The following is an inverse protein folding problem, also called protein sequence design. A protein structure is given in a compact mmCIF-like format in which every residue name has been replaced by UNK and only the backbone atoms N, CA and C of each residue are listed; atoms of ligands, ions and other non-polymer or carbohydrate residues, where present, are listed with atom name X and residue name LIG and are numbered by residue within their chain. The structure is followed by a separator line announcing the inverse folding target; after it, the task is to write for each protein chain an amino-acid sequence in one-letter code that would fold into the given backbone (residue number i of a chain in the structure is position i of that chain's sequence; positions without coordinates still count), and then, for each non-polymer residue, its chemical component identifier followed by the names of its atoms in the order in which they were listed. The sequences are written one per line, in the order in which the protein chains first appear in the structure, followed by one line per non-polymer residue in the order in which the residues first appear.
data_IF_491345447444
#
_entry.id   IF_491345447444
#
_cell.length_a   1.000
_cell.length_b   1.000
_cell.length_c   1.000
_cell.angle_alpha   90.00
_cell.angle_beta   90.00
_cell.angle_gamma   90.00
#
_symmetry.space_group_name_H-M   'P 1'
#
loop_
_entity.id
_entity.type
_entity.pdbx_description
1 polymer ?
#
# COMPACT_ATOMS: atom_id res chain seq x y z
N UNK A 1 -20.22 8.64 -8.96
CA UNK A 1 -19.09 9.21 -9.37
C UNK A 1 -18.15 8.47 -8.60
N UNK A 2 -16.54 8.10 -9.40
CA UNK A 2 -15.60 7.21 -8.93
C UNK A 2 -14.82 8.50 -8.16
N UNK A 3 -14.02 7.46 -7.50
CA UNK A 3 -13.32 8.59 -6.30
C UNK A 3 -12.10 7.85 -6.31
N UNK A 4 -11.97 6.67 -6.34
CA UNK A 4 -10.61 5.83 -6.04
C UNK A 4 -10.41 4.76 -7.03
N UNK A 5 -9.50 4.47 -6.93
CA UNK A 5 -8.48 3.18 -7.78
C UNK A 5 -8.34 1.89 -7.57
N UNK A 6 -8.89 1.40 -7.71
CA UNK A 6 -8.00 -0.60 -7.24
C UNK A 6 -7.10 -1.12 -8.46
N UNK A 7 -5.75 -1.58 -8.39
CA UNK A 7 -5.08 -1.92 -9.54
C UNK A 7 -4.52 -3.53 -8.66
N UNK A 8 -5.09 -4.39 -9.76
CA UNK A 8 -4.24 -5.81 -9.40
C UNK A 8 -3.41 -6.16 -10.10
N UNK A 9 -2.57 -7.30 -9.30
CA UNK A 9 -1.18 -7.74 -9.81
C UNK A 9 -0.50 -6.70 -10.80
N UNK A 10 -0.08 -5.37 -10.18
CA UNK A 10 1.00 -4.51 -10.95
C UNK A 10 0.11 -3.82 -11.99
N UNK A 11 -1.41 -3.86 -11.74
CA UNK A 11 -2.36 -3.52 -13.36
C UNK A 11 -2.37 -4.21 -14.01
N UNK A 12 -2.39 -5.33 -13.94
CA UNK A 12 -3.36 -6.26 -15.23
C UNK A 12 -4.66 -5.96 -15.15
N UNK A 13 -5.52 -5.36 -13.79
CA UNK A 13 -6.77 -5.02 -14.07
C UNK A 13 -6.83 -3.51 -12.97
N UNK A 14 -7.87 -3.07 -13.63
CA UNK A 14 -7.78 -1.35 -12.97
C UNK A 14 -9.08 -1.71 -13.12
N UNK A 15 -9.47 -0.86 -11.88
CA UNK A 15 -11.36 -0.67 -11.58
C UNK A 15 -11.24 0.49 -10.70
N UNK A 16 -11.80 1.42 -11.17
CA UNK A 16 -12.65 3.18 -10.53
C UNK A 16 -13.95 2.41 -9.55
N UNK A 17 -13.75 2.97 -7.97
CA UNK A 17 -14.93 2.69 -7.19
C UNK A 17 -15.12 4.04 -6.66
N UNK A 18 -16.19 4.28 -6.56
CA UNK A 18 -17.23 5.17 -5.79
C UNK A 18 -16.56 5.58 -4.19
N UNK A 19 -17.59 6.69 -3.54
CA UNK A 19 -17.02 6.79 -2.19
C UNK A 19 -17.90 6.19 -1.19
N UNK A 20 -18.87 5.20 -1.23
CA UNK A 20 -19.52 4.69 -0.29
C UNK A 20 -19.05 2.93 -0.69
N UNK A 21 -18.23 2.79 -0.50
CA UNK A 21 -17.62 1.28 -0.12
C UNK A 21 -17.42 0.79 1.43
N UNK A 22 -18.20 -0.18 1.66
CA UNK A 22 -17.90 -0.73 2.64
C UNK A 22 -16.40 -1.45 2.77
N UNK A 23 -15.91 -2.29 3.69
CA UNK A 23 -14.57 -2.92 3.89
C UNK A 23 -14.75 -3.95 3.43
N UNK A 24 -15.82 -5.06 2.99
CA UNK A 24 -16.33 -5.94 2.18
C UNK A 24 -15.47 -5.31 0.65
N UNK A 25 -15.65 -4.81 -0.07
CA UNK A 25 -14.73 -4.05 -0.96
C UNK A 25 -12.93 -4.27 -1.19
N UNK A 26 -12.42 -4.45 0.23
CA UNK A 26 -11.05 -5.15 0.11
C UNK A 26 -10.72 -6.27 1.13
N UNK A 27 -11.85 -6.63 1.96
CA UNK A 27 -11.64 -7.86 2.03
C UNK A 27 -11.90 -9.48 1.05
N UNK A 28 -12.33 -9.10 0.37
CA UNK A 28 -12.46 -10.14 -0.92
C UNK A 28 -11.62 -10.50 -1.37
N UNK A 29 -11.22 -9.11 -2.34
CA UNK A 29 -9.83 -8.96 -2.88
C UNK A 29 -8.37 -9.69 -2.10
N UNK A 30 -8.41 -9.56 -0.85
CA UNK A 30 -7.08 -9.63 -0.16
C UNK A 30 -7.24 -11.09 0.04
N UNK A 31 -8.34 -11.87 0.82
CA UNK A 31 -8.54 -12.97 1.15
C UNK A 31 -8.53 -13.99 0.11
N UNK A 32 -8.56 -13.34 -1.20
CA UNK A 32 -8.56 -14.59 -2.33
C UNK A 32 -7.10 -14.70 -3.15
N UNK A 33 -6.11 -14.28 -2.18
CA UNK A 33 -4.76 -14.26 -2.69
C UNK A 33 -4.36 -15.56 -2.67
N UNK A 34 -3.04 -15.47 -3.41
CA UNK A 34 -2.52 -16.89 -3.07
C UNK A 34 -0.56 -16.45 -3.34
N UNK A 35 -0.71 -15.45 -3.47
CA UNK A 35 1.05 -14.63 -3.56
C UNK A 35 1.56 -14.98 -4.97
N UNK A 36 0.85 -15.94 -5.94
CA UNK A 36 1.39 -16.00 -7.30
C UNK A 36 0.60 -15.31 -8.81
N UNK A 37 -0.79 -15.96 -8.54
CA UNK A 37 -1.61 -15.39 -9.35
C UNK A 37 -2.14 -14.19 -8.93
N UNK A 38 -2.66 -14.35 -8.02
CA UNK A 38 -3.15 -13.03 -7.16
C UNK A 38 -2.28 -12.39 -5.62
N UNK A 39 -1.51 -11.61 -6.30
CA UNK A 39 -0.49 -11.32 -5.47
C UNK A 39 -0.29 -9.81 -5.02
N UNK A 40 -0.82 -9.01 -5.71
CA UNK A 40 -0.90 -7.03 -5.58
C UNK A 40 -1.94 -6.81 -5.45
N UNK A 41 -2.51 -6.02 -4.50
CA UNK A 41 -3.64 -4.33 -4.53
C UNK A 41 -3.13 -3.34 -4.30
N UNK A 42 -2.99 -2.60 -5.06
CA UNK A 42 -2.90 -1.07 -4.49
C UNK A 42 -4.58 -0.38 -4.62
N UNK A 43 -4.27 0.55 -3.62
CA UNK A 43 -5.48 1.95 -3.60
C UNK A 43 -5.15 2.98 -3.90
N UNK A 44 -5.59 4.17 -4.48
CA UNK A 44 -5.06 5.24 -4.65
C UNK A 44 -6.51 6.05 -4.76
N UNK A 45 -6.34 7.62 -4.34
CA UNK A 45 -7.49 8.60 -4.69
C UNK A 45 -6.98 9.45 -5.92
N UNK A 46 -8.41 9.28 -6.66
CA UNK A 46 -8.53 10.29 -7.67
C UNK A 46 -8.30 11.80 -7.70
N UNK A 47 -7.74 12.55 -8.50
CA UNK A 47 -7.90 13.92 -8.08
C UNK A 47 -9.16 14.77 -7.82
N UNK A 48 -9.65 15.46 -7.08
CA UNK A 48 -11.02 16.10 -7.22
C UNK A 48 -11.27 16.45 -8.20
N UNK A 49 -12.58 16.55 -8.95
CA UNK A 49 -13.28 16.76 -10.28
C UNK A 49 -12.76 16.27 -11.43
N UNK A 50 -12.07 14.48 -11.15
CA UNK A 50 -12.03 14.24 -12.51
C UNK A 50 -12.53 13.47 -13.28
N UNK A 51 -12.02 13.69 -14.25
CA UNK A 51 -12.88 13.38 -15.73
C UNK A 51 -12.67 12.14 -16.26
N UNK A 52 -14.00 11.54 -16.45
CA UNK A 52 -13.92 10.27 -16.71
C UNK A 52 -13.39 10.07 -18.19
N UNK A 53 -12.80 10.60 -18.76
CA UNK A 53 -12.59 10.80 -20.29
C UNK A 53 -11.16 10.84 -20.17
N UNK A 54 -10.56 11.16 -19.08
CA UNK A 54 -8.64 10.96 -18.46
C UNK A 54 -8.75 9.70 -18.56
N UNK A 55 -7.60 8.87 -19.21
CA UNK A 55 -7.09 7.83 -18.81
C UNK A 55 -6.46 7.45 -17.73
N UNK A 56 -7.08 6.75 -16.75
CA UNK A 56 -6.64 6.44 -15.28
C UNK A 56 -5.11 6.13 -15.18
N UNK A 57 -4.70 5.70 -15.98
CA UNK A 57 -3.16 5.48 -16.10
C UNK A 57 -2.12 6.37 -16.24
N UNK A 58 -2.89 7.69 -17.20
CA UNK A 58 -2.14 8.68 -17.27
C UNK A 58 -2.32 9.52 -16.13
N UNK A 59 -2.87 9.54 -15.51
CA UNK A 59 -2.58 9.92 -13.80
C UNK A 59 -1.48 10.20 -13.04
N UNK A 60 -0.92 10.88 -12.24
CA UNK A 60 0.18 10.36 -11.24
C UNK A 60 -0.66 9.72 -10.67
N UNK A 61 0.25 8.71 -10.42
CA UNK A 61 0.50 7.83 -8.95
C UNK A 61 1.30 8.73 -7.49
N UNK A 62 0.71 9.51 -6.90
CA UNK A 62 1.92 10.33 -6.06
C UNK A 62 1.32 9.60 -4.50
N UNK A 63 0.45 8.93 -4.05
CA UNK A 63 -0.32 8.27 -2.88
C UNK A 63 -0.78 7.17 -2.66
N UNK A 64 -0.40 6.16 -2.68
CA UNK A 64 -1.12 4.75 -2.47
C UNK A 64 -0.57 4.18 -0.95
N UNK A 65 -1.46 3.12 -1.28
CA UNK A 65 -1.46 2.26 -0.27
C UNK A 65 -1.83 0.70 -0.82
N UNK A 66 -0.71 -0.02 -0.93
CA UNK A 66 -0.53 -0.92 -1.39
C UNK A 66 0.01 -2.86 -0.41
N UNK A 67 -0.47 -3.62 -1.46
CA UNK A 67 0.04 -5.11 -0.57
C UNK A 67 0.80 -6.05 -1.33
N UNK A 68 1.21 -6.97 -0.93
CA UNK A 68 2.02 -7.92 -1.82
C UNK A 68 2.13 -9.34 -0.88
N UNK A 69 1.62 -10.18 -1.33
CA UNK A 69 1.99 -11.35 -0.98
C UNK A 69 0.27 -12.22 -0.81
N UNK A 70 0.01 -13.60 0.22
CA UNK A 70 -1.03 -14.65 0.30
C UNK A 70 -1.77 -14.11 1.24
N UNK A 71 -3.02 -14.53 0.99
CA UNK A 71 -4.05 -13.94 2.07
C UNK A 71 -3.39 -13.98 3.80
N UNK A 72 -2.49 -15.09 3.94
CA UNK A 72 -1.98 -15.60 5.23
C UNK A 72 -0.74 -14.29 5.70
N UNK A 73 0.19 -13.99 4.26
CA UNK A 73 0.98 -13.13 4.83
C UNK A 73 1.38 -12.67 3.73
N UNK A 74 1.19 -10.99 4.03
CA UNK A 74 1.27 -10.01 3.15
C UNK A 74 2.40 -8.39 3.61
N UNK A 75 3.16 -7.91 2.59
CA UNK A 75 3.56 -6.69 3.25
C UNK A 75 2.48 -5.76 2.60
N UNK A 76 2.54 -4.85 3.93
CA UNK A 76 1.97 -3.54 3.27
C UNK A 76 2.75 -2.00 2.93
N UNK A 77 2.70 -1.46 1.91
CA UNK A 77 3.37 0.05 1.48
C UNK A 77 2.92 1.13 0.93
N UNK A 78 2.71 2.19 2.27
CA UNK A 78 2.25 3.64 1.98
C UNK A 78 3.00 4.34 1.38
N UNK A 79 2.41 4.63 -0.11
CA UNK A 79 3.35 6.07 -0.56
C UNK A 79 2.55 7.53 -0.05
N UNK A 80 3.13 8.91 0.59
CA UNK A 80 2.56 9.48 1.12
C UNK A 80 3.57 10.72 1.22
N UNK A 81 3.05 12.38 1.25
CA UNK A 81 3.86 13.53 1.45
C UNK A 81 4.93 13.16 2.56
N UNK A 82 6.08 13.40 2.25
CA UNK A 82 7.14 13.28 3.29
C UNK A 82 8.70 13.91 2.86
N UNK A 83 9.72 13.65 4.02
CA UNK A 83 11.02 13.01 3.47
C UNK A 83 11.55 14.31 3.32
N UNK A 84 11.09 15.37 3.73
CA UNK A 84 11.74 17.28 3.75
C UNK A 84 13.43 17.18 4.49
N UNK A 85 13.40 16.38 5.17
CA UNK A 85 14.78 15.94 5.72
C UNK A 85 15.92 15.53 4.64
N UNK A 86 15.10 14.95 3.54
CA UNK A 86 15.92 14.01 2.37
C UNK A 86 15.99 14.70 1.16
N UNK A 87 15.22 15.89 1.37
CA UNK A 87 15.43 16.45 0.04
C UNK A 87 14.02 16.32 -0.94
N UNK A 88 13.07 15.28 -0.19
CA UNK A 88 11.95 14.54 -1.01
C UNK A 88 11.03 15.20 -0.79
N UNK A 89 9.89 14.81 -1.32
CA UNK A 89 8.34 15.45 -1.48
C UNK A 89 7.35 14.66 -1.09
N UNK A 90 8.05 13.22 -1.20
CA UNK A 90 6.97 11.82 -1.07
C UNK A 90 7.69 10.44 -1.02
N UNK A 91 7.45 9.75 0.23
CA UNK A 91 8.24 8.89 0.89
C UNK A 91 7.47 7.15 0.92
N UNK A 92 7.96 6.93 0.25
CA UNK A 92 7.14 5.09 0.55
C UNK A 92 7.85 4.31 1.48
N UNK A 93 7.28 3.90 2.30
CA UNK A 93 6.93 2.74 3.54
C UNK A 93 6.86 2.02 3.86
N UNK A 94 7.66 1.04 4.55
CA UNK A 94 6.42 -0.63 4.97
C UNK A 94 5.85 0.10 5.90
N UNK A 95 4.67 -0.56 5.91
CA UNK A 95 4.09 -0.31 7.39
C UNK A 95 4.01 -1.64 8.15
N UNK A 96 4.19 -1.00 9.54
CA UNK A 96 4.33 -2.28 10.52
C UNK A 96 3.30 -2.02 11.78
N UNK A 97 3.01 -3.32 12.82
CA UNK A 97 2.23 -3.92 13.38
C UNK A 97 2.55 -2.22 14.54
N UNK A 98 1.25 -1.83 15.56
CA UNK A 98 1.54 -1.25 16.89
C UNK A 98 2.70 -2.59 17.34
N UNK A 99 3.70 -1.79 18.59
CA UNK A 99 4.48 -2.61 18.71
C UNK A 99 4.06 -2.44 19.77
N UNK A 100 3.54 -3.40 21.27
CA UNK A 100 2.94 -3.34 22.56
C UNK A 100 4.17 -3.81 23.76
N UNK A 101 5.26 -4.91 22.79
CA UNK A 101 6.21 -4.71 23.83
C UNK A 101 7.93 -5.49 22.90
N UNK A 102 8.90 -4.73 23.42
CA UNK A 102 10.13 -5.31 22.27
C UNK A 102 10.56 -6.75 23.17
N UNK A 103 9.56 -7.34 23.70
CA UNK A 103 10.17 -8.96 24.19
C UNK A 103 10.45 -9.72 23.53
N UNK A 104 10.23 -9.88 22.14
CA UNK A 104 10.00 -10.96 21.01
C UNK A 104 10.85 -10.24 20.02
N UNK A 105 11.88 -10.42 19.64
CA UNK A 105 12.91 -10.26 18.88
C UNK A 105 12.01 -10.18 17.36
N UNK A 106 12.34 -9.33 16.41
CA UNK A 106 11.88 -9.75 15.03
C UNK A 106 12.35 -10.70 14.39
N UNK A 107 11.76 -11.41 13.79
CA UNK A 107 12.93 -12.84 12.43
C UNK A 107 12.55 -11.96 10.98
N UNK A 108 13.17 -12.20 10.29
CA UNK A 108 13.19 -12.16 8.62
C UNK A 108 12.17 -13.00 8.60
N UNK A 109 11.20 -12.70 7.55
CA UNK A 109 10.04 -12.99 6.55
C UNK A 109 10.38 -12.78 5.24
N UNK A 110 10.13 -13.91 4.22
CA UNK A 110 10.11 -13.97 2.80
C UNK A 110 8.86 -13.86 2.53
N UNK A 111 8.41 -12.77 2.07
CA UNK A 111 6.74 -12.81 1.64
C UNK A 111 7.14 -13.08 -0.72
N UNK A 112 7.52 -14.29 -0.29
CA UNK A 112 7.42 -14.71 -2.09
C UNK A 112 5.99 -13.59 -3.10
N UNK A 113 6.80 -12.98 -4.43
CA UNK A 113 6.04 -11.91 -5.31
C UNK A 113 6.68 -12.99 -6.71
N UNK A 114 5.67 -12.51 -7.55
CA UNK A 114 6.38 -13.30 -9.14
C UNK A 114 7.15 -12.65 -9.81
N UNK A 115 8.04 -11.45 -9.08
CA UNK A 115 9.21 -10.56 -10.17
C UNK A 115 9.93 -10.72 -8.26
N UNK A 116 9.69 -10.52 -7.47
CA UNK A 116 10.75 -10.73 -6.08
C UNK A 116 10.09 -10.88 -5.39
N UNK A 117 11.33 -11.14 -4.54
CA UNK A 117 11.06 -11.76 -2.93
C UNK A 117 11.28 -10.45 -1.89
N UNK A 118 10.66 -9.96 -1.10
CA UNK A 118 10.23 -8.94 -0.31
C UNK A 118 10.95 -9.80 1.30
N UNK A 119 11.60 -8.93 1.78
CA UNK A 119 12.39 -9.60 2.86
C UNK A 119 11.64 -8.38 4.24
N UNK A 120 10.87 -9.08 4.52
CA UNK A 120 10.23 -7.95 5.75
C UNK A 120 10.58 -8.91 7.29
N UNK A 121 10.24 -8.01 8.31
CA UNK A 121 10.10 -8.67 9.51
C UNK A 121 9.09 -8.82 10.18
N UNK A 122 8.68 -9.85 10.85
CA UNK A 122 7.26 -10.35 11.33
C UNK A 122 6.39 -9.30 12.06
N UNK A 123 7.13 -8.29 11.87
CA UNK A 123 6.36 -6.70 12.43
C UNK A 123 5.42 -6.24 11.23
N UNK A 124 5.78 -6.80 10.08
CA UNK A 124 5.51 -6.00 8.82
C UNK A 124 5.02 -6.81 7.73
N UNK A 125 4.31 -8.14 8.44
CA UNK A 125 3.51 -8.92 7.85
C UNK A 125 2.06 -9.02 8.66
N UNK A 126 1.46 -9.08 7.45
CA UNK A 126 -0.17 -8.76 7.54
C UNK A 126 -0.67 -10.12 7.33
N UNK A 127 -1.96 -10.44 7.57
CA UNK A 127 -3.09 -11.36 7.03
C UNK A 127 -4.19 -10.37 6.69
N UNK A 128 -4.92 -10.63 5.79
CA UNK A 128 -6.14 -10.37 4.84
C UNK A 128 -6.89 -9.72 5.69
N UNK A 129 -7.42 -9.73 6.97
CA UNK A 129 -8.33 -9.41 7.89
C UNK A 129 -7.74 -7.88 7.86
N UNK A 130 -6.56 -7.60 9.06
CA UNK A 130 -6.38 -6.49 8.87
C UNK A 130 -5.77 -5.69 8.27
N UNK A 131 -5.47 -6.73 6.76
CA UNK A 131 -4.97 -5.40 5.83
C UNK A 131 -6.05 -5.28 5.21
N UNK A 132 -7.54 -6.15 5.13
CA UNK A 132 -9.00 -5.24 4.58
C UNK A 132 -9.09 -3.94 5.98
N UNK A 133 -8.56 -4.31 7.05
CA UNK A 133 -9.03 -2.58 7.88
C UNK A 133 -7.92 -1.28 7.56
N UNK A 134 -6.86 -1.67 7.13
CA UNK A 134 -5.79 -0.95 6.55
C UNK A 134 -6.59 -0.23 5.49
N UNK A 135 -6.85 -1.00 4.72
CA UNK A 135 -7.66 -0.41 3.35
C UNK A 135 -8.81 0.22 3.15
N UNK A 136 -9.23 -0.23 4.33
CA UNK A 136 -10.43 0.61 4.76
C UNK A 136 -10.47 1.93 5.23
N UNK A 137 -9.34 1.83 5.70
CA UNK A 137 -9.15 3.16 6.96
C UNK A 137 -8.15 4.40 5.53
N UNK A 138 -7.12 3.67 5.19
CA UNK A 138 -6.70 4.76 4.43
C UNK A 138 -8.03 5.34 2.69
N UNK A 139 -9.09 4.38 2.53
CA UNK A 139 -10.30 4.40 1.51
C UNK A 139 -11.06 5.58 2.50
N UNK A 140 -11.32 5.82 3.81
CA UNK A 140 -11.61 6.64 4.48
C UNK A 140 -10.93 8.05 4.80
N UNK A 141 -9.81 8.17 5.21
CA UNK A 141 -8.96 9.30 5.47
C UNK A 141 -7.78 9.42 4.55
N UNK A 142 -7.32 8.49 3.58
CA UNK A 142 -6.65 8.76 2.69
C UNK A 142 -4.66 8.57 3.63
N UNK A 143 -4.69 8.01 4.59
CA UNK A 143 -4.04 7.90 5.66
C UNK A 143 -4.09 5.98 6.35
N UNK A 144 -3.39 5.08 7.06
CA UNK A 144 -3.60 4.40 8.06
C UNK A 144 -3.77 5.01 9.65
N UNK A 145 -4.24 4.29 10.39
CA UNK A 145 -4.33 4.26 11.69
C UNK A 145 -2.82 4.74 12.41
N UNK A 146 -2.68 5.77 13.45
CA UNK A 146 -1.10 6.47 13.59
C UNK A 146 -0.63 5.23 14.83
N UNK A 147 -1.06 4.46 15.42
CA UNK A 147 -0.39 3.28 16.40
C UNK A 147 0.58 2.32 15.14
N UNK A 148 0.26 2.28 14.32
CA UNK A 148 1.18 1.53 12.92
C UNK A 148 2.15 1.90 12.71
N UNK A 149 2.88 1.08 12.74
CA UNK A 149 4.83 1.69 12.44
C UNK A 149 5.25 1.82 11.26
N UNK A 150 6.26 2.97 10.41
CA UNK A 150 6.44 3.12 8.98
C UNK A 150 7.44 3.40 9.51
N UNK A 151 8.79 2.65 8.16
CA UNK A 151 10.03 2.14 8.04
C UNK A 151 9.89 2.72 6.26
N UNK A 152 11.21 4.05 6.30
CA UNK A 152 11.11 4.34 5.44
C UNK A 152 11.89 3.62 4.20
N UNK A 153 11.14 3.40 2.96
CA UNK A 153 11.51 2.58 1.57
C UNK A 153 12.65 3.02 0.44
N UNK A 154 11.80 3.89 0.15
CA UNK A 154 12.50 4.79 -1.14
C UNK A 154 11.69 6.44 -1.02
N UNK A 155 12.27 7.16 -1.30
CA UNK A 155 12.50 8.78 -1.28
C UNK A 155 12.06 8.97 -2.99
N UNK A 156 11.21 10.14 -2.85
CA UNK A 156 10.46 10.84 -4.53
C UNK A 156 10.57 12.40 -3.98
N UNK A 157 10.86 12.92 -5.43
CA UNK A 157 10.99 13.69 -5.61
C UNK A 157 9.78 14.57 -6.51
N UNK A 158 9.08 15.87 -6.36
CA UNK A 158 7.56 15.90 -7.34
C UNK A 158 7.63 15.42 -8.27
N UNK A 159 8.64 15.53 -9.51
CA UNK A 159 8.91 14.85 -11.10
C UNK A 159 9.50 13.56 -10.84
N UNK A 160 9.39 12.59 -9.29
CA UNK A 160 9.56 10.90 -9.86
C UNK A 160 10.65 11.05 -9.58
N UNK A 161 11.89 11.78 -9.60
CA UNK A 161 13.11 11.13 -9.63
C UNK A 161 13.18 10.43 -7.81
N UNK A 162 14.07 9.23 -7.94
CA UNK A 162 14.00 8.42 -6.65
C UNK A 162 15.66 9.25 -5.44
N UNK A 163 14.95 9.12 -4.36
CA UNK A 163 16.33 9.89 -3.32
C UNK A 163 16.60 8.78 -2.46
N UNK A 164 18.39 8.46 -2.37
CA UNK A 164 18.54 7.39 -1.79
C UNK A 164 18.52 8.03 -0.18
N UNK A 165 17.89 7.08 1.01
CA UNK A 165 17.65 7.28 2.01
C UNK A 165 18.64 7.12 3.20
N UNK A 166 19.80 7.93 3.59
CA UNK A 166 20.53 7.58 4.74
C UNK A 166 19.96 6.39 5.49
N UNK A 167 20.95 5.01 5.01
CA UNK A 167 20.99 4.15 6.09
C UNK A 167 20.93 4.28 7.86
#
# INVERSE_FOLDING_TARGET
MNTHVLEYNGGSTIVSIGSNRGRWAFDRPLRNRDGKERWGLMLWALPPGFDDKVPVKDLPLTEFLQAGGSAEAMSLQIKKPGGQQWGADYVKYAVGHPHPDEEKPAVDVEIELPQETLHVTTFEVFNAEEAADLFYAYYATGDIPHDYTLRPLEAYTADRRIIDIPS
#
